data_IF_254741627558
#
_entry.id   IF_254741627558
#
_cell.length_a   1.000
_cell.length_b   1.000
_cell.length_c   1.000
_cell.angle_alpha   90.00
_cell.angle_beta   90.00
_cell.angle_gamma   90.00
#
_symmetry.space_group_name_H-M   'P 1'
#
loop_
_entity.id
_entity.type
_entity.pdbx_description
1 polymer ?
#
# COMPACT_ATOMS: atom_id res chain seq x y z
N UNK A 1 -11.70 -8.13 0.42
CA UNK A 1 -11.91 -7.09 1.49
C UNK A 1 -11.95 -5.94 0.87
N UNK A 2 -12.03 -4.55 1.29
CA UNK A 2 -11.79 -3.60 1.34
C UNK A 2 -11.02 -3.51 3.02
N UNK A 3 -10.13 -3.41 3.02
CA UNK A 3 -9.26 -3.26 4.32
C UNK A 3 -9.46 -1.58 4.32
N UNK A 4 -10.35 -0.97 4.89
CA UNK A 4 -10.25 0.04 5.48
C UNK A 4 -9.42 0.53 6.77
N UNK A 5 -7.97 0.26 5.94
CA UNK A 5 -6.77 0.51 6.49
C UNK A 5 -6.31 1.89 6.62
N UNK A 6 -6.22 2.63 7.83
CA UNK A 6 -5.50 3.66 8.14
C UNK A 6 -4.72 4.05 7.30
N UNK A 7 -4.38 4.97 6.87
CA UNK A 7 -3.22 5.71 6.44
C UNK A 7 -1.90 5.43 6.44
N UNK A 8 -1.49 5.37 8.14
CA UNK A 8 -0.66 4.98 9.14
C UNK A 8 0.11 3.37 9.07
N UNK A 9 -1.62 2.69 8.96
CA UNK A 9 -1.39 0.78 8.78
C UNK A 9 -0.76 0.88 7.60
N UNK A 10 -1.46 1.08 6.48
CA UNK A 10 -0.57 0.72 4.84
C UNK A 10 0.07 1.31 5.11
N UNK A 11 0.80 2.47 5.36
CA UNK A 11 2.60 2.72 5.38
C UNK A 11 3.35 2.37 5.99
N UNK A 12 3.06 1.82 7.27
CA UNK A 12 3.89 0.51 7.83
C UNK A 12 3.55 -0.62 7.15
N UNK A 13 2.84 -1.28 6.74
CA UNK A 13 2.59 -2.48 5.77
C UNK A 13 3.50 -2.36 4.73
N UNK A 14 3.39 -1.48 3.75
CA UNK A 14 3.96 -1.04 2.41
C UNK A 14 5.47 -0.47 3.06
N UNK A 15 5.54 -0.63 3.73
CA UNK A 15 7.19 -0.20 3.89
C UNK A 15 7.41 1.57 3.31
N UNK A 16 6.16 1.78 3.21
CA UNK A 16 6.32 3.36 2.87
C UNK A 16 6.00 4.77 3.55
N UNK A 17 6.25 5.99 3.59
CA UNK A 17 5.67 7.29 4.28
C UNK A 17 4.62 7.59 4.13
N UNK A 18 3.77 7.97 4.59
CA UNK A 18 2.03 8.36 5.06
C UNK A 18 1.67 9.13 4.06
N UNK A 19 2.58 10.14 3.81
CA UNK A 19 2.59 11.33 2.33
C UNK A 19 2.38 10.62 1.06
N UNK A 20 2.97 9.54 0.74
CA UNK A 20 2.71 8.81 -0.43
C UNK A 20 1.54 7.80 -0.80
N UNK A 21 0.95 7.21 0.49
CA UNK A 21 -0.44 6.59 1.16
C UNK A 21 -1.79 7.88 0.50
N UNK A 22 -1.04 8.70 1.03
CA UNK A 22 -2.16 9.88 0.60
C UNK A 22 -2.43 10.42 -0.42
N UNK A 23 -1.17 10.98 -0.91
CA UNK A 23 -1.27 11.00 -2.18
C UNK A 23 -1.46 10.09 -3.57
N UNK A 24 -1.77 8.42 -3.30
CA UNK A 24 -1.93 7.45 -4.15
C UNK A 24 -3.79 7.97 -3.66
N UNK A 25 -4.32 7.88 -2.58
CA UNK A 25 -5.00 7.61 -2.00
C UNK A 25 -6.05 8.99 -2.75
N UNK A 26 -5.78 10.33 -2.93
CA UNK A 26 -6.46 11.28 -2.95
C UNK A 26 -5.97 11.61 -4.86
N UNK A 27 -5.18 10.59 -5.79
CA UNK A 27 -4.89 10.87 -6.96
C UNK A 27 -4.26 11.34 -7.06
N UNK A 28 -3.39 12.29 -6.27
CA UNK A 28 -2.73 13.76 -6.49
C UNK A 28 -1.78 13.12 -7.53
N UNK A 29 -0.80 11.44 -7.42
CA UNK A 29 -0.15 11.09 -7.96
C UNK A 29 -0.27 9.57 -8.56
N UNK A 30 -0.11 9.39 -9.65
CA UNK A 30 0.04 7.72 -9.77
C UNK A 30 0.48 6.59 -9.23
N UNK A 31 -0.54 5.75 -9.16
CA UNK A 31 -0.13 4.29 -8.52
C UNK A 31 1.04 3.71 -9.33
N UNK A 32 1.81 3.64 -8.69
CA UNK A 32 3.50 2.67 -9.32
C UNK A 32 3.08 1.27 -9.44
N UNK A 33 2.83 0.93 -10.45
CA UNK A 33 2.96 -0.61 -10.36
C UNK A 33 3.58 -2.12 -9.63
N UNK A 34 4.90 -1.16 -8.86
CA UNK A 34 5.30 -1.54 -7.87
C UNK A 34 4.29 -1.78 -6.76
N UNK A 35 4.06 -0.73 -6.59
CA UNK A 35 2.82 -0.14 -5.39
C UNK A 35 1.67 -0.81 -5.36
N UNK A 36 1.23 -1.21 -6.54
CA UNK A 36 0.18 -2.01 -6.87
C UNK A 36 0.13 -3.56 -6.66
N UNK A 37 1.07 -4.26 -6.71
CA UNK A 37 1.63 -5.35 -6.82
C UNK A 37 1.68 -5.53 -5.02
N UNK A 38 2.40 -5.08 -4.88
CA UNK A 38 2.66 -5.04 -3.04
C UNK A 38 1.51 -5.13 -2.48
N UNK A 39 0.76 -4.30 -2.73
CA UNK A 39 -1.00 -4.46 -2.19
C UNK A 39 -1.38 -5.55 -2.43
N UNK A 40 -1.15 -6.07 -3.52
CA UNK A 40 -1.68 -7.52 -4.54
C UNK A 40 -0.98 -8.78 -3.16
N UNK A 41 0.44 -8.36 -2.98
CA UNK A 41 0.50 -9.92 -1.99
C UNK A 41 0.46 -9.04 -1.07
N UNK A 42 -0.22 -8.18 -0.19
CA UNK A 42 -0.49 -8.67 0.78
C UNK A 42 -2.44 -8.63 0.78
N UNK A 43 -3.04 -8.53 -0.28
CA UNK A 43 -4.24 -9.08 -0.15
C UNK A 43 -4.00 -10.77 0.14
N UNK A 44 -3.22 -11.52 -0.82
CA UNK A 44 -2.97 -12.78 -1.07
C UNK A 44 -2.21 -13.61 0.27
N UNK A 45 -1.73 -13.14 1.48
CA UNK A 45 -1.07 -13.16 2.26
C UNK A 45 0.19 -13.94 1.65
N UNK A 46 1.15 -13.52 0.84
CA UNK A 46 2.23 -13.59 0.40
C UNK A 46 3.33 -12.62 1.18
N UNK A 47 3.47 -13.33 2.23
CA UNK A 47 4.64 -12.86 3.24
C UNK A 47 5.61 -12.83 2.74
N UNK A 48 6.62 -12.06 1.61
CA UNK A 48 8.02 -12.29 1.35
C UNK A 48 8.93 -12.76 2.63
N UNK A 49 9.21 -13.81 3.42
CA UNK A 49 10.04 -14.66 3.38
C UNK A 49 11.49 -14.05 3.14
N UNK A 50 12.18 -12.53 3.26
CA UNK A 50 13.58 -12.39 3.21
C UNK A 50 14.04 -12.59 4.16
#
# INVERSE_FOLDING_TARGET
>A
MQHGSSANKAAQVLGMSRRNIINYRTATRLIPKVVQLACKAVDTGVRGTL
#
